data_IF_769415728753
#
_entry.id   IF_769415728753
#
_cell.length_a   1.000
_cell.length_b   1.000
_cell.length_c   1.000
_cell.angle_alpha   90.00
_cell.angle_beta   90.00
_cell.angle_gamma   90.00
#
_symmetry.space_group_name_H-M   'P 1'
#
loop_
_entity.id
_entity.type
_entity.pdbx_description
1 polymer ?
#
# COMPACT_ATOMS: atom_id res chain seq x y z
N UNK A 1 4.31 6.31 -2.12
CA UNK A 1 3.49 4.97 -2.65
C UNK A 1 4.50 4.24 -3.04
N UNK A 2 4.38 2.88 -2.38
CA UNK A 2 5.85 2.18 -2.83
C UNK A 2 5.05 1.35 -3.81
N UNK A 3 3.57 1.19 -4.46
CA UNK A 3 3.98 0.48 -5.90
C UNK A 3 3.47 1.10 -6.92
N UNK A 4 4.49 1.20 -8.26
CA UNK A 4 4.00 1.63 -9.29
C UNK A 4 4.16 0.42 -10.20
N UNK A 5 4.08 0.82 -11.53
CA UNK A 5 4.22 0.18 -12.74
C UNK A 5 5.73 -0.60 -12.39
N UNK A 6 6.98 0.19 -11.64
CA UNK A 6 8.43 0.13 -11.99
C UNK A 6 8.85 -0.35 -11.01
N UNK A 7 7.66 -1.00 -9.61
CA UNK A 7 8.66 -1.08 -8.57
C UNK A 7 9.33 -2.87 -8.82
N UNK A 8 10.12 -2.25 -7.61
CA UNK A 8 11.26 -4.20 -7.48
C UNK A 8 10.74 -4.49 -6.24
N UNK A 9 10.80 -5.79 -6.30
CA UNK A 9 11.01 -6.03 -4.59
C UNK A 9 11.34 -5.88 -3.62
N UNK A 10 12.92 -5.50 -4.05
CA UNK A 10 14.10 -5.12 -3.20
C UNK A 10 13.78 -3.55 -2.95
N UNK A 11 12.15 -2.98 -3.76
CA UNK A 11 12.05 -1.41 -3.40
C UNK A 11 11.50 -1.02 -1.54
N UNK A 12 11.00 -2.41 -2.00
CA UNK A 12 9.86 -2.40 0.02
C UNK A 12 11.07 -2.98 0.90
N UNK A 13 11.98 -3.97 0.42
CA UNK A 13 13.07 -4.02 1.27
C UNK A 13 13.91 -2.61 2.10
N UNK A 14 13.56 -1.57 0.79
CA UNK A 14 14.45 -0.55 1.47
C UNK A 14 14.22 0.30 1.93
N UNK A 15 12.29 0.68 1.81
CA UNK A 15 11.08 1.43 2.54
C UNK A 15 11.24 0.97 3.77
N UNK A 16 11.31 -0.73 4.28
CA UNK A 16 11.27 -1.38 5.17
C UNK A 16 12.88 -1.14 6.40
N UNK A 17 13.67 -0.82 5.63
CA UNK A 17 15.27 -0.58 6.00
C UNK A 17 15.22 0.89 6.48
N UNK A 18 14.95 2.05 5.56
CA UNK A 18 14.28 3.09 5.63
C UNK A 18 13.15 3.31 7.23
N UNK A 19 12.50 2.95 7.45
CA UNK A 19 11.31 3.35 8.21
C UNK A 19 12.28 2.27 9.77
N UNK A 20 12.72 1.52 9.63
CA UNK A 20 13.77 0.99 10.70
C UNK A 20 14.96 1.98 11.17
N UNK A 21 16.13 2.32 10.14
CA UNK A 21 17.03 3.39 10.21
C UNK A 21 16.51 4.08 10.78
N UNK A 22 15.50 5.23 10.69
CA UNK A 22 14.87 6.35 11.00
C UNK A 22 13.75 6.36 12.31
N UNK A 23 13.52 5.62 12.48
CA UNK A 23 12.76 4.72 13.94
C UNK A 23 11.71 5.39 13.36
N UNK A 24 10.79 5.68 12.11
CA UNK A 24 9.27 5.63 11.51
C UNK A 24 8.47 5.29 11.96
N UNK A 25 8.15 3.90 12.74
CA UNK A 25 7.33 2.81 13.16
C UNK A 25 5.87 3.48 13.43
N UNK A 26 6.08 4.09 14.20
CA UNK A 26 5.37 5.00 15.12
C UNK A 26 4.47 6.00 13.93
N UNK A 27 5.16 6.89 12.77
CA UNK A 27 4.72 7.27 12.50
C UNK A 27 4.05 6.74 10.87
N UNK A 28 3.97 5.57 10.70
CA UNK A 28 4.20 5.28 9.05
C UNK A 28 2.71 4.10 9.42
N UNK A 29 1.55 4.36 9.12
CA UNK A 29 0.41 3.63 8.70
C UNK A 29 0.92 2.45 7.89
N UNK A 30 0.54 1.06 8.50
CA UNK A 30 0.78 -0.80 7.85
C UNK A 30 0.23 0.00 6.59
N UNK A 31 -0.97 0.23 6.46
CA UNK A 31 -1.59 0.02 4.81
C UNK A 31 -0.89 1.04 4.21
N UNK A 32 -0.21 1.95 4.19
CA UNK A 32 0.72 3.05 3.57
C UNK A 32 1.49 1.97 2.09
N UNK A 33 2.02 0.85 3.23
CA UNK A 33 2.99 0.30 2.70
C UNK A 33 2.20 -0.62 1.38
N UNK A 34 1.02 -0.75 1.28
CA UNK A 34 -0.40 -1.76 0.06
C UNK A 34 -0.29 -0.42 -0.89
N UNK A 35 -0.47 1.05 -0.93
CA UNK A 35 -0.99 1.79 -1.31
C UNK A 35 -0.05 1.84 -3.17
N UNK A 36 -0.97 1.61 -4.29
CA UNK A 36 -0.71 1.59 -5.61
C UNK A 36 -0.57 3.07 -6.00
N UNK A 37 0.15 3.32 -7.44
CA UNK A 37 -0.10 4.35 -7.90
C UNK A 37 -1.52 4.57 -8.40
N UNK A 38 -2.02 5.67 -7.99
CA UNK A 38 -3.37 6.24 -8.98
C UNK A 38 -3.12 7.24 -9.86
N UNK A 39 -3.61 6.89 -11.28
CA UNK A 39 -3.26 7.96 -12.28
C UNK A 39 -4.55 8.36 -12.77
N UNK A 40 -5.00 9.61 -11.96
CA UNK A 40 -6.55 9.99 -12.59
C UNK A 40 -6.19 10.79 -14.08
N UNK A 41 -7.38 10.85 -14.39
CA UNK A 41 -7.92 11.11 -15.95
C UNK A 41 -7.04 12.58 -16.58
N UNK A 42 -6.38 13.27 -15.35
CA UNK A 42 -5.22 14.79 -15.93
C UNK A 42 -3.85 14.48 -15.59
N UNK A 43 -3.82 13.21 -15.05
CA UNK A 43 -2.01 13.64 -14.82
C UNK A 43 -1.41 13.46 -15.81
N UNK A 44 -0.36 14.14 -15.60
CA UNK A 44 0.69 14.33 -15.91
C UNK A 44 1.30 13.51 -16.30
N UNK A 45 1.93 12.16 -15.41
CA UNK A 45 2.17 11.29 -16.08
C UNK A 45 1.81 10.21 -17.20
N UNK A 46 0.76 10.64 -17.44
CA UNK A 46 -0.28 10.15 -18.98
C UNK A 46 0.86 10.57 -20.02
N UNK A 47 1.19 11.80 -19.86
CA UNK A 47 2.37 12.28 -21.40
C UNK A 47 3.62 11.64 -21.40
N UNK A 48 3.88 11.15 -20.30
CA UNK A 48 5.01 10.56 -20.56
C UNK A 48 5.39 8.98 -21.12
N UNK A 49 5.99 8.95 -22.43
CA UNK A 49 6.39 7.88 -22.98
C UNK A 49 6.30 6.55 -21.95
N UNK A 50 7.17 6.78 -21.30
CA UNK A 50 7.49 5.65 -20.12
C UNK A 50 6.16 5.31 -19.77
N UNK A 51 5.41 5.48 -18.93
CA UNK A 51 4.01 5.08 -18.94
C UNK A 51 3.26 4.14 -19.54
N UNK A 52 3.20 4.48 -21.16
CA UNK A 52 2.33 4.18 -21.69
C UNK A 52 2.21 2.51 -22.39
N UNK A 53 3.14 1.99 -22.31
CA UNK A 53 3.07 0.39 -22.32
C UNK A 53 2.62 0.21 -21.11
N UNK A 54 2.38 0.38 -19.92
CA UNK A 54 1.46 -0.25 -18.89
C UNK A 54 0.09 0.11 -18.51
N UNK A 55 -0.40 1.68 -19.44
CA UNK A 55 -1.30 1.81 -18.83
C UNK A 55 -2.53 1.19 -19.51
N UNK A 56 -3.81 0.84 -18.75
CA UNK A 56 -4.99 -0.06 -19.16
C UNK A 56 -5.93 1.01 -19.42
N UNK A 57 -6.83 1.04 -19.59
CA UNK A 57 -8.52 1.43 -19.52
C UNK A 57 -8.48 2.51 -18.41
N UNK A 58 -9.65 3.76 -18.57
CA UNK A 58 -9.51 4.08 -17.65
C UNK A 58 -10.77 3.93 -16.92
N UNK A 59 -10.88 3.63 -15.91
CA UNK A 59 -12.20 3.17 -14.45
C UNK A 59 -12.32 4.31 -13.86
N UNK A 60 -13.84 4.48 -14.50
CA UNK A 60 -14.86 5.88 -13.54
C UNK A 60 -15.24 5.29 -12.35
N UNK A 61 -15.12 4.00 -11.85
CA UNK A 61 -15.64 3.81 -10.16
C UNK A 61 -14.41 4.28 -9.61
N UNK A 62 -12.76 4.44 -9.99
CA UNK A 62 -11.75 3.89 -9.05
C UNK A 62 -11.19 5.23 -9.73
N UNK A 63 -11.81 6.12 -10.94
CA UNK A 63 -11.45 7.53 -10.56
C UNK A 63 -9.39 7.37 -11.35
N UNK A 64 -9.42 6.56 -11.91
CA UNK A 64 -8.09 6.16 -12.18
C UNK A 64 -7.88 5.39 -13.71
N UNK A 65 -6.67 5.68 -14.37
CA UNK A 65 -6.36 4.48 -15.62
C UNK A 65 -5.84 2.94 -14.76
N UNK A 66 -6.46 2.04 -15.04
CA UNK A 66 -5.64 1.47 -14.48
C UNK A 66 -4.42 0.80 -15.26
N UNK A 67 -3.52 -0.10 -14.53
CA UNK A 67 -2.18 -0.32 -15.34
C UNK A 67 -1.30 -1.44 -14.80
N UNK A 68 -0.54 -1.70 -15.11
CA UNK A 68 0.16 -3.38 -15.14
C UNK A 68 1.63 -3.25 -14.54
N UNK A 69 2.27 -3.86 -13.47
CA UNK A 69 3.44 -4.02 -13.53
C UNK A 69 4.02 -4.74 -14.07
N UNK A 70 5.40 -4.13 -14.20
CA UNK A 70 6.34 -4.42 -15.39
C UNK A 70 7.03 -6.32 -14.51
N UNK A 71 6.84 -6.00 -13.25
CA UNK A 71 7.14 -7.18 -12.37
C UNK A 71 6.00 -8.04 -11.52
N UNK A 72 5.42 -9.01 -12.49
CA UNK A 72 4.62 -9.64 -11.97
C UNK A 72 4.52 -10.49 -10.05
N UNK A 73 5.59 -10.10 -9.51
CA UNK A 73 6.10 -10.33 -8.03
C UNK A 73 5.35 -9.17 -7.32
N UNK A 74 5.87 -8.60 -8.00
CA UNK A 74 5.34 -6.95 -6.98
C UNK A 74 4.10 -6.82 -6.80
N UNK A 75 3.52 -7.09 -8.36
CA UNK A 75 1.73 -7.59 -8.08
C UNK A 75 1.18 -8.46 -6.88
N UNK A 76 2.03 -9.42 -7.00
CA UNK A 76 1.53 -10.81 -5.92
C UNK A 76 2.01 -10.39 -4.83
N UNK A 77 3.53 -9.17 -4.27
CA UNK A 77 3.76 -8.57 -2.63
C UNK A 77 2.43 -7.88 -2.28
N UNK A 78 1.90 -6.87 -3.37
CA UNK A 78 1.07 -5.81 -3.25
C UNK A 78 -0.24 -6.75 -2.65
N UNK A 79 -0.45 -7.26 -3.32
CA UNK A 79 -1.73 -8.26 -3.07
C UNK A 79 -1.93 -9.35 -1.81
N UNK A 80 -0.69 -9.85 -1.39
CA UNK A 80 -0.57 -10.53 -0.29
C UNK A 80 -0.88 -9.48 0.83
N UNK A 81 0.12 -8.03 0.82
CA UNK A 81 0.26 -7.15 2.03
C UNK A 81 -1.55 -6.61 2.25
N UNK A 82 -1.36 -6.56 1.14
CA UNK A 82 -3.30 -6.02 1.33
C UNK A 82 -4.11 -6.63 1.62
N UNK A 83 -3.95 -7.84 1.37
CA UNK A 83 -4.92 -9.17 1.93
C UNK A 83 -4.61 -9.36 3.19
N UNK A 84 -3.51 -9.60 4.00
CA UNK A 84 -3.22 -9.42 5.14
C UNK A 84 -3.74 -8.46 5.95
N UNK A 85 -3.59 -7.11 5.56
CA UNK A 85 -4.27 -5.99 6.40
C UNK A 85 -5.30 -6.09 6.59
N UNK A 86 -5.94 -6.60 5.68
CA UNK A 86 -7.96 -6.56 5.82
C UNK A 86 -7.90 -7.86 6.54
N UNK A 87 -7.47 -8.72 6.41
CA UNK A 87 -7.55 -10.09 7.59
C UNK A 87 -7.29 -10.08 8.84
N UNK A 88 -6.52 -9.20 8.99
CA UNK A 88 -5.61 -8.58 10.78
C UNK A 88 -5.96 -7.30 11.30
N UNK A 89 -7.15 -7.08 10.54
CA UNK A 89 -7.83 -5.39 10.64
C UNK A 89 -7.84 -5.55 12.76
N UNK A 90 -7.57 -6.36 13.14
CA UNK A 90 -7.95 -6.66 14.62
C UNK A 90 -6.77 -6.49 15.52
N UNK A 91 -5.32 -6.60 14.32
CA UNK A 91 -4.06 -6.65 15.50
C UNK A 91 -3.94 -4.92 15.54
N UNK A 92 -3.01 -5.11 16.26
CA UNK A 92 -2.64 -3.68 16.73
C UNK A 92 -1.56 -3.36 15.57
N UNK A 93 -1.28 -1.70 15.11
CA UNK A 93 -0.47 -1.51 13.98
C UNK A 93 0.97 -2.18 13.95
N UNK A 94 1.62 -1.94 15.16
CA UNK A 94 2.84 -2.92 15.21
C UNK A 94 3.02 -4.29 15.05
N UNK A 95 1.99 -4.90 15.18
CA UNK A 95 1.69 -6.36 14.70
C UNK A 95 1.55 -6.71 13.30
N UNK A 96 0.79 -5.55 13.07
CA UNK A 96 -0.02 -5.52 11.44
C UNK A 96 1.74 -5.33 10.46
N UNK A 97 2.53 -4.39 11.21
CA UNK A 97 3.74 -4.26 10.49
C UNK A 97 4.45 -5.21 10.65
N UNK A 98 4.82 -5.70 11.61
CA UNK A 98 6.04 -6.62 11.98
C UNK A 98 5.40 -8.06 10.83
N UNK A 99 4.29 -8.30 10.80
CA UNK A 99 3.37 -9.29 9.53
C UNK A 99 3.84 -9.15 8.45
N UNK A 100 3.77 -7.75 7.69
CA UNK A 100 3.85 -7.15 6.60
C UNK A 100 5.28 -7.61 6.95
N UNK A 101 6.20 -7.07 6.85
CA UNK A 101 7.97 -6.80 7.60
C UNK A 101 8.08 -8.86 6.77
N UNK A 102 7.25 -9.85 7.70
CA UNK A 102 7.57 -11.30 7.41
C UNK A 102 7.09 -11.42 5.84
N UNK A 103 6.05 -10.69 5.51
CA UNK A 103 5.35 -11.11 3.97
C UNK A 103 6.87 -10.54 3.10
N UNK A 104 7.04 -9.08 2.95
CA UNK A 104 8.49 -8.89 2.41
C UNK A 104 9.65 -9.76 2.41
N UNK A 105 9.88 -9.86 3.58
CA UNK A 105 11.13 -11.20 3.72
C UNK A 105 10.88 -12.36 2.94
N UNK A 106 9.48 -12.71 2.70
CA UNK A 106 9.22 -14.14 2.01
C UNK A 106 9.41 -14.06 0.62
N UNK A 107 8.85 -13.04 0.24
CA UNK A 107 8.93 -12.46 -1.16
C UNK A 107 10.48 -12.11 -1.60
N UNK A 108 11.00 -11.16 -0.91
CA UNK A 108 12.58 -10.75 -1.61
C UNK A 108 13.44 -12.01 -1.11
N UNK A 109 13.47 -12.95 -0.28
CA UNK A 109 14.12 -13.75 -0.05
C UNK A 109 15.63 -12.83 1.39
N UNK A 110 15.13 -11.71 1.74
CA UNK A 110 16.31 -10.84 2.11
C UNK A 110 15.58 -10.39 3.77
N UNK A 111 16.67 -11.13 4.87
CA UNK A 111 16.07 -11.05 6.30
C UNK A 111 16.73 -9.30 6.82
N UNK A 112 15.47 -8.60 6.73
CA UNK A 112 15.48 -7.00 7.16
C UNK A 112 15.88 -7.14 8.40
N UNK A 113 16.71 -6.31 9.48
CA UNK A 113 16.91 -5.74 10.64
C UNK A 113 15.48 -5.42 11.18
N UNK A 114 14.46 -5.55 11.93
CA UNK A 114 13.85 -5.30 12.84
C UNK A 114 14.25 -5.32 13.86
N UNK A 115 14.30 -3.97 14.16
CA UNK A 115 14.20 -3.71 16.62
C UNK A 115 13.26 -4.49 17.10
N UNK A 116 13.19 -5.64 17.58
CA UNK A 116 12.41 -6.07 18.42
C UNK A 116 12.58 -5.56 19.95
N UNK A 117 12.91 -4.58 20.17
CA UNK A 117 12.88 -4.20 21.80
C UNK A 117 12.75 -2.25 21.34
N UNK A 118 12.09 -2.25 20.39
CA UNK A 118 11.20 -0.92 20.11
C UNK A 118 10.34 -0.72 21.01
N UNK A 119 10.55 0.18 21.47
CA UNK A 119 9.37 0.67 22.49
C UNK A 119 8.53 1.68 21.77
N UNK A 120 7.21 1.25 21.44
CA UNK A 120 6.40 1.61 20.52
C UNK A 120 5.89 2.36 21.48
N UNK A 121 5.99 3.68 21.04
CA UNK A 121 4.89 5.06 21.45
C UNK A 121 4.05 5.49 20.74
N UNK A 122 2.82 4.96 21.03
CA UNK A 122 1.75 5.73 20.16
C UNK A 122 1.58 6.81 20.18
N UNK A 123 1.83 7.29 18.70
CA UNK A 123 1.93 9.14 18.56
C UNK A 123 0.20 9.23 18.23
N UNK A 124 0.01 10.50 18.30
CA UNK A 124 -1.16 11.26 17.79
C UNK A 124 -1.43 10.93 16.51
N UNK A 125 -1.97 10.02 15.66
CA UNK A 125 -2.40 9.83 14.34
C UNK A 125 -4.15 10.78 13.70
N UNK A 126 -3.74 11.41 12.58
CA UNK A 126 -5.35 11.59 12.38
C UNK A 126 -5.45 10.29 11.77
N UNK A 127 -6.32 9.51 12.62
CA UNK A 127 -6.90 8.27 11.65
C UNK A 127 -8.35 8.73 11.21
N UNK A 128 -8.08 8.73 9.87
CA UNK A 128 -9.25 9.14 8.78
C UNK A 128 -9.37 7.11 8.45
N UNK A 129 -10.88 7.59 8.48
CA UNK A 129 -11.63 6.56 7.40
C UNK A 129 -11.28 6.06 5.73
N UNK A 130 -10.40 7.44 5.62
CA UNK A 130 -10.08 7.34 3.71
C UNK A 130 -8.88 7.13 3.98
N UNK A 131 -8.34 6.20 2.91
CA UNK A 131 -7.28 5.93 2.12
C UNK A 131 -7.22 7.51 1.35
N UNK A 132 -6.58 8.61 1.31
CA UNK A 132 -6.43 9.61 0.80
C UNK A 132 -5.91 9.61 -0.80
N UNK A 133 -5.45 8.77 -0.82
CA UNK A 133 -4.41 7.85 -1.93
C UNK A 133 -4.85 6.49 -2.11
N UNK A 134 -5.23 5.87 -2.03
CA UNK A 134 -5.39 4.17 -2.04
C UNK A 134 -6.56 3.96 -3.12
N UNK A 135 -6.48 3.01 -3.96
CA UNK A 135 -8.46 2.27 -4.24
C UNK A 135 -9.32 2.26 -3.33
N UNK A 136 -9.99 2.90 -3.08
CA UNK A 136 -11.29 2.37 -2.20
C UNK A 136 -11.62 0.39 -2.11
N UNK A 137 -11.19 -0.10 -1.14
CA UNK A 137 -11.49 -1.37 -1.60
C UNK A 137 -13.30 -1.94 -1.55
N UNK A 138 -13.35 -3.21 -2.59
CA UNK A 138 -14.83 -3.32 -2.33
C UNK A 138 -15.57 -3.31 -1.19
N UNK A 139 -15.23 -3.68 -0.15
CA UNK A 139 -15.87 -3.29 1.09
C UNK A 139 -16.14 -1.70 1.37
N UNK A 140 -14.92 -0.71 1.21
CA UNK A 140 -15.43 0.03 1.48
C UNK A 140 -16.38 1.30 0.20
N UNK A 141 -16.61 0.85 -0.76
CA UNK A 141 -17.05 1.24 -1.83
C UNK A 141 -18.65 0.86 -1.96
N UNK A 142 -18.83 -0.42 -1.04
CA UNK A 142 -19.97 -1.29 -0.65
C UNK A 142 -20.52 -0.19 0.91
N UNK A 143 -19.39 -0.19 1.76
CA UNK A 143 -20.29 0.61 3.00
C UNK A 143 -20.50 2.18 2.44
N UNK A 144 -19.73 2.99 1.31
CA UNK A 144 -20.23 3.95 1.02
C UNK A 144 -21.43 4.36 0.18
N UNK A 145 -21.86 2.96 -0.67
CA UNK A 145 -23.36 2.60 -1.34
C UNK A 145 -24.40 2.02 -0.39
N UNK A 146 -24.19 1.62 0.89
CA UNK A 146 -25.31 1.08 1.43
C UNK A 146 -25.72 2.36 2.42
N UNK A 147 -24.42 3.10 2.96
CA UNK A 147 -24.97 4.61 3.90
C UNK A 147 -25.79 5.57 2.95
N UNK A 148 -25.30 5.98 1.15
CA UNK A 148 -26.27 6.72 0.49
C UNK A 148 -27.85 5.87 0.22
N UNK A 149 -28.36 4.84 0.62
CA UNK A 149 -29.57 4.46 0.61
C UNK A 149 -30.10 4.57 2.11
N UNK A 150 -30.13 5.59 2.76
CA UNK A 150 -30.23 6.00 4.38
C UNK A 150 -30.45 7.05 4.64
N UNK A 151 -30.37 8.20 2.97
CA UNK A 151 -30.55 9.48 3.10
C UNK A 151 -31.26 9.77 1.80
#
# INVERSE_FOLDING_TARGET
>A
MPFSPWTELKDLSNIVELIEGYQLRETVDPIQLTIKLLIPKHSLIIKRPEIKKYLGDYEKESLSFQWQYENIHAEKLQSSLFDFILKNSELDEHEQYLGMVSIIEEFTGTKLLTNTNYDFKKVPKLSETWFCCAEPSKIQLDRIKTNKALI
#
